data_IF_422196898901
#
_entry.id   IF_422196898901
#
_cell.length_a   1.000
_cell.length_b   1.000
_cell.length_c   1.000
_cell.angle_alpha   90.00
_cell.angle_beta   90.00
_cell.angle_gamma   90.00
#
_symmetry.space_group_name_H-M   'P 1'
#
loop_
_entity.id
_entity.type
_entity.pdbx_description
1 polymer ?
#
# COMPACT_ATOMS: atom_id res chain seq x y z
N UNK A 1 -7.26 -28.88 -1.87
CA UNK A 1 -6.54 -28.97 -2.92
C UNK A 1 -5.01 -29.14 -2.88
N UNK A 2 -4.47 -29.50 -1.36
CA UNK A 2 -3.17 -29.72 -1.35
C UNK A 2 -2.43 -28.24 -1.29
N UNK A 3 -2.26 -26.69 -1.18
CA UNK A 3 -1.37 -26.08 -1.41
C UNK A 3 -1.53 -24.94 0.10
N UNK A 4 -0.71 -24.21 0.03
CA UNK A 4 -0.65 -23.08 1.14
C UNK A 4 -1.33 -22.21 1.50
N UNK A 5 -1.93 -21.94 2.61
CA UNK A 5 -2.61 -20.61 2.87
C UNK A 5 -2.43 -18.76 2.78
N UNK A 6 -1.63 -18.96 1.67
CA UNK A 6 -0.82 -17.13 1.49
C UNK A 6 -2.20 -16.01 0.98
N UNK A 7 -3.24 -16.74 0.30
CA UNK A 7 -4.58 -16.25 -0.12
C UNK A 7 -5.25 -16.00 0.52
N UNK A 8 -5.77 -16.81 1.83
CA UNK A 8 -6.57 -16.52 2.89
C UNK A 8 -5.87 -15.69 4.12
N UNK A 9 -4.04 -15.70 3.90
CA UNK A 9 -4.02 -14.56 4.87
C UNK A 9 -3.67 -12.85 4.61
N UNK A 10 -3.26 -13.29 3.25
CA UNK A 10 -3.15 -12.07 2.57
C UNK A 10 -4.61 -11.10 2.35
N UNK A 11 -5.92 -12.22 2.43
CA UNK A 11 -7.36 -11.30 2.36
C UNK A 11 -7.76 -10.96 3.97
N UNK A 12 -7.25 -11.51 4.99
CA UNK A 12 -6.98 -10.83 6.19
C UNK A 12 -6.65 -9.73 5.70
N UNK A 13 -5.94 -9.08 5.97
CA UNK A 13 -5.35 -7.92 5.83
C UNK A 13 -6.12 -6.52 5.31
N UNK A 14 -7.19 -7.31 4.58
CA UNK A 14 -8.23 -6.15 4.02
C UNK A 14 -9.28 -5.87 4.80
N UNK A 15 -9.47 -7.34 5.47
CA UNK A 15 -10.44 -7.47 6.65
C UNK A 15 -10.15 -7.01 7.97
N UNK A 16 -8.96 -6.47 8.03
CA UNK A 16 -7.92 -5.93 9.43
C UNK A 16 -8.24 -3.93 8.72
N UNK A 17 -8.02 -3.93 8.15
CA UNK A 17 -8.48 -2.50 7.09
C UNK A 17 -9.80 -2.28 7.59
N UNK A 18 -10.46 -3.16 7.11
CA UNK A 18 -12.35 -2.78 7.37
C UNK A 18 -12.46 -2.60 8.91
N UNK A 19 -12.08 -3.72 10.14
CA UNK A 19 -12.08 -3.71 11.46
C UNK A 19 -11.71 -2.50 11.87
N UNK A 20 -10.18 -1.95 11.37
CA UNK A 20 -9.81 -0.75 12.16
C UNK A 20 -10.62 0.39 11.74
N UNK A 21 -11.07 0.62 10.84
CA UNK A 21 -12.12 1.96 10.01
C UNK A 21 -13.27 2.45 11.24
N UNK A 22 -13.93 1.24 11.03
CA UNK A 22 -15.81 0.65 11.82
C UNK A 22 -15.33 0.10 13.47
N UNK A 23 -14.35 -0.85 13.61
CA UNK A 23 -14.06 -0.77 14.86
C UNK A 23 -13.53 -0.25 15.82
N UNK A 24 -12.22 -0.64 15.91
CA UNK A 24 -10.78 -0.03 16.27
C UNK A 24 -10.72 0.97 16.58
N UNK A 25 -10.35 2.05 15.42
CA UNK A 25 -10.42 3.76 16.13
C UNK A 25 -12.15 3.67 16.71
N UNK A 26 -12.96 3.80 16.26
CA UNK A 26 -13.89 4.32 17.19
C UNK A 26 -14.10 3.73 18.44
N UNK A 27 -13.91 2.88 19.05
CA UNK A 27 -13.73 2.31 20.09
C UNK A 27 -12.44 3.08 20.96
N UNK A 28 -11.32 3.66 20.13
CA UNK A 28 -10.14 3.97 20.44
C UNK A 28 -10.92 5.73 20.78
N UNK A 29 -11.47 6.01 19.84
CA UNK A 29 -12.23 7.53 19.67
C UNK A 29 -13.63 7.62 21.23
N UNK A 30 -13.79 6.77 21.72
CA UNK A 30 -14.89 6.79 22.35
C UNK A 30 -16.43 6.63 21.81
N UNK A 31 -16.80 6.61 20.81
CA UNK A 31 -18.39 6.83 19.97
C UNK A 31 -18.11 6.06 18.40
N UNK A 32 -19.29 5.05 18.13
CA UNK A 32 -19.19 4.51 16.97
C UNK A 32 -19.42 5.38 15.85
N UNK A 33 -20.03 6.60 16.16
CA UNK A 33 -20.31 7.60 14.84
C UNK A 33 -18.80 8.10 14.30
N UNK A 34 -17.71 7.63 14.98
CA UNK A 34 -16.64 7.54 13.99
C UNK A 34 -16.38 6.98 12.66
N UNK A 35 -17.29 5.77 12.51
CA UNK A 35 -16.51 4.97 11.78
C UNK A 35 -18.04 5.58 10.03
N UNK A 36 -17.06 5.24 9.41
CA UNK A 36 -17.56 5.88 7.71
C UNK A 36 -18.60 5.05 7.47
N UNK A 37 -19.78 6.18 6.53
CA UNK A 37 -21.32 5.48 6.09
C UNK A 37 -20.67 4.21 5.54
N UNK A 38 -21.94 3.75 4.93
CA UNK A 38 -22.17 2.77 3.39
C UNK A 38 -23.00 2.87 2.50
N UNK A 39 -21.99 4.21 1.69
CA UNK A 39 -22.81 4.79 0.44
C UNK A 39 -21.70 4.94 -0.67
N UNK A 40 -21.68 5.41 -2.20
CA UNK A 40 -21.07 5.45 -2.56
C UNK A 40 -20.88 6.83 -3.02
N UNK A 41 -21.14 7.74 -2.37
CA UNK A 41 -20.95 9.00 -2.40
C UNK A 41 -20.69 9.68 -1.16
N UNK A 42 -21.53 9.62 -0.27
CA UNK A 42 -21.19 9.68 1.38
C UNK A 42 -20.48 9.13 2.39
N UNK A 43 -19.04 8.01 1.76
CA UNK A 43 -18.15 7.79 1.87
C UNK A 43 -16.66 8.16 1.93
N UNK A 44 -16.96 9.01 0.52
CA UNK A 44 -15.90 10.33 0.32
C UNK A 44 -16.35 11.06 0.16
N UNK A 45 -17.36 11.92 1.45
CA UNK A 45 -17.72 13.30 2.32
C UNK A 45 -16.97 12.77 3.46
N UNK A 46 -17.19 11.42 3.67
CA UNK A 46 -16.76 11.17 5.45
C UNK A 46 -14.63 11.27 4.98
N UNK A 47 -14.29 10.41 4.09
CA UNK A 47 -12.82 10.15 3.45
C UNK A 47 -12.45 11.75 3.84
N UNK A 48 -13.06 12.68 3.07
CA UNK A 48 -12.82 14.09 2.85
C UNK A 48 -12.56 14.79 4.44
N UNK A 49 -13.95 15.16 5.04
CA UNK A 49 -13.73 15.37 6.15
C UNK A 49 -12.95 14.88 7.16
N UNK A 50 -12.28 13.50 7.27
CA UNK A 50 -11.69 12.79 8.27
C UNK A 50 -10.39 13.26 7.86
N UNK A 51 -10.01 13.93 6.37
CA UNK A 51 -8.59 14.53 6.23
C UNK A 51 -8.69 15.71 6.64
N UNK A 52 -9.47 16.43 6.26
CA UNK A 52 -9.34 18.08 6.61
C UNK A 52 -9.35 18.41 8.14
N UNK A 53 -9.96 17.30 8.84
CA UNK A 53 -10.12 17.30 10.59
C UNK A 53 -8.45 17.61 11.19
N UNK A 54 -7.20 17.29 9.71
CA UNK A 54 -6.08 17.02 10.93
C UNK A 54 -5.15 18.24 9.80
N UNK A 55 -5.94 19.02 9.05
CA UNK A 55 -5.55 20.42 8.09
C UNK A 55 -4.98 19.47 6.44
N UNK A 56 -4.07 18.91 6.67
CA UNK A 56 -2.96 18.60 5.60
C UNK A 56 -3.04 17.15 5.64
N UNK A 57 -3.69 15.82 5.31
CA UNK A 57 -3.57 14.91 5.71
C UNK A 57 -2.06 13.93 4.78
N UNK A 58 -1.26 14.93 4.00
CA UNK A 58 -0.85 14.48 3.18
C UNK A 58 0.75 14.05 3.75
N UNK A 59 0.39 15.28 4.90
CA UNK A 59 1.76 15.26 6.07
C UNK A 59 2.07 13.90 7.32
N UNK A 60 0.86 13.33 7.11
CA UNK A 60 0.75 11.93 7.85
C UNK A 60 1.73 10.98 6.94
N UNK A 61 3.10 11.10 7.76
CA UNK A 61 3.90 9.66 7.74
C UNK A 61 3.22 8.53 7.45
N UNK A 62 2.78 7.66 8.21
CA UNK A 62 2.35 6.64 7.85
C UNK A 62 1.22 6.48 6.73
N UNK A 63 0.85 7.77 6.23
CA UNK A 63 -0.03 7.82 4.84
C UNK A 63 1.18 8.08 3.26
N UNK A 64 1.91 8.87 4.12
CA UNK A 64 2.95 8.59 2.71
C UNK A 64 3.57 7.49 2.86
N UNK A 65 3.74 6.53 3.33
CA UNK A 65 4.31 5.27 3.10
C UNK A 65 3.45 4.21 2.60
N UNK A 66 2.01 4.67 3.19
CA UNK A 66 0.84 4.23 2.20
C UNK A 66 0.74 4.38 1.05
N UNK A 67 0.91 5.25 0.33
CA UNK A 67 0.95 5.82 -0.62
C UNK A 67 2.00 5.40 -1.41
N UNK A 68 2.91 5.49 -1.14
CA UNK A 68 4.44 4.80 -1.54
C UNK A 68 4.33 3.35 -2.18
N UNK A 69 3.51 2.61 -1.14
CA UNK A 69 3.36 1.25 -1.46
C UNK A 69 2.67 0.82 -2.36
N UNK A 70 1.57 1.90 -2.48
CA UNK A 70 0.46 1.52 -3.75
C UNK A 70 1.15 2.09 -4.79
N UNK A 71 1.79 3.10 -5.05
CA UNK A 71 1.86 3.50 -6.40
C UNK A 71 3.92 2.04 -6.82
N UNK A 72 4.42 1.84 -6.08
CA UNK A 72 5.28 1.14 -6.10
C UNK A 72 4.70 -0.49 -6.73
N UNK A 73 3.43 -0.84 -5.86
CA UNK A 73 3.05 -2.35 -6.34
C UNK A 73 2.27 -2.31 -7.48
N UNK A 74 1.89 -0.70 -7.61
CA UNK A 74 1.18 -0.86 -9.24
C UNK A 74 1.94 -0.73 -10.34
N UNK A 75 3.38 -0.46 -10.26
CA UNK A 75 4.28 0.06 -10.99
C UNK A 75 4.90 -1.87 -11.67
N UNK A 76 5.34 -2.35 -9.92
CA UNK A 76 6.00 -3.92 -9.82
C UNK A 76 5.00 -4.74 -10.71
N UNK A 77 3.78 -4.64 -10.57
CA UNK A 77 2.64 -5.41 -11.44
C UNK A 77 2.56 -5.00 -12.89
N UNK A 78 2.68 -3.79 -13.31
CA UNK A 78 2.90 -3.64 -14.80
C UNK A 78 4.38 -4.15 -15.13
N UNK A 79 4.80 -4.18 -14.56
CA UNK A 79 6.44 -4.51 -14.78
C UNK A 79 6.46 -5.96 -15.14
N UNK A 80 5.64 -6.58 -13.91
CA UNK A 80 5.43 -8.16 -13.68
C UNK A 80 4.81 -9.03 -15.04
N UNK A 81 3.17 -8.50 -15.55
CA UNK A 81 2.65 -8.74 -16.18
C UNK A 81 3.56 -8.55 -17.72
N UNK A 82 3.87 -7.53 -17.67
CA UNK A 82 4.40 -7.05 -19.32
C UNK A 82 5.63 -7.98 -19.40
N UNK A 83 6.44 -7.87 -18.56
CA UNK A 83 7.58 -8.84 -18.49
C UNK A 83 7.20 -10.58 -19.22
N UNK A 84 6.03 -11.37 -18.63
CA UNK A 84 5.89 -12.43 -18.84
C UNK A 84 4.90 -12.20 -20.02
N UNK A 85 4.42 -11.12 -20.79
CA UNK A 85 3.82 -11.38 -21.71
C UNK A 85 4.68 -11.38 -22.80
N UNK A 86 6.01 -10.31 -22.70
CA UNK A 86 7.05 -10.19 -23.54
C UNK A 86 7.84 -11.43 -24.01
N UNK A 87 8.17 -12.66 -23.06
CA UNK A 87 8.56 -13.61 -22.72
C UNK A 87 7.23 -14.85 -23.49
N UNK A 88 6.46 -14.65 -23.16
CA UNK A 88 5.62 -15.60 -23.99
C UNK A 88 5.02 -15.37 -25.48
N UNK A 89 5.00 -14.28 -26.10
CA UNK A 89 4.33 -13.54 -27.04
C UNK A 89 5.41 -12.55 -27.89
N UNK A 90 6.47 -13.50 -28.17
CA UNK A 90 7.69 -12.90 -28.84
C UNK A 90 7.20 -12.29 -30.38
N UNK A 91 8.13 -11.54 -31.12
CA UNK A 91 7.52 -11.28 -32.32
C UNK A 91 7.64 -12.13 -33.27
N UNK A 92 6.25 -12.35 -34.48
CA UNK A 92 5.60 -13.12 -35.24
C UNK A 92 6.61 -14.09 -35.92
N UNK A 93 7.11 -14.99 -35.94
CA UNK A 93 7.91 -16.56 -35.82
C UNK A 93 9.08 -16.61 -35.34
N UNK A 94 8.65 -16.12 -33.90
CA UNK A 94 9.95 -16.43 -32.83
C UNK A 94 9.74 -17.43 -32.10
N UNK A 95 10.71 -18.10 -31.60
CA UNK A 95 10.30 -18.99 -30.61
C UNK A 95 10.08 -18.16 -29.01
N UNK A 96 9.04 -18.66 -28.14
CA UNK A 96 8.73 -18.32 -26.38
C UNK A 96 10.26 -18.15 -26.17
N UNK A 97 10.33 -17.32 -25.01
CA UNK A 97 11.94 -16.63 -24.24
C UNK A 97 11.81 -17.79 -22.82
N UNK A 98 12.69 -17.49 -22.56
CA UNK A 98 13.23 -18.52 -21.53
C UNK A 98 13.29 -17.45 -19.78
N UNK A 99 13.39 -17.97 -19.26
CA UNK A 99 13.87 -17.59 -17.89
C UNK A 99 14.93 -16.72 -17.40
N UNK A 100 16.13 -17.11 -18.76
CA UNK A 100 17.47 -16.27 -18.64
C UNK A 100 17.13 -14.65 -19.48
N UNK A 101 15.84 -14.82 -20.33
CA UNK A 101 15.43 -13.84 -20.73
C UNK A 101 15.16 -12.70 -20.21
N UNK A 102 14.56 -13.36 -18.88
CA UNK A 102 13.52 -12.43 -18.42
C UNK A 102 14.68 -11.77 -17.30
N UNK A 103 15.48 -12.22 -17.05
CA UNK A 103 16.87 -11.86 -16.02
C UNK A 103 17.59 -10.81 -16.62
N UNK A 104 17.89 -11.21 -18.06
CA UNK A 104 19.09 -10.16 -18.51
C UNK A 104 18.40 -9.03 -19.24
N UNK A 105 16.83 -9.15 -19.74
CA UNK A 105 15.93 -7.97 -19.74
C UNK A 105 16.29 -6.67 -18.25
N UNK A 106 15.58 -7.06 -17.44
CA UNK A 106 16.14 -6.33 -16.22
C UNK A 106 17.56 -6.23 -15.82
N UNK A 107 17.98 -6.81 -16.15
CA UNK A 107 19.70 -6.87 -15.65
C UNK A 107 20.44 -5.46 -16.51
N UNK A 108 20.08 -5.82 -18.42
CA UNK A 108 20.70 -4.84 -18.85
C UNK A 108 19.83 -3.48 -18.56
N UNK A 109 18.82 -3.19 -18.16
CA UNK A 109 18.04 -1.77 -18.24
C UNK A 109 18.37 -1.51 -16.72
N UNK A 110 18.23 -2.36 -15.48
CA UNK A 110 18.92 -1.21 -14.21
C UNK A 110 19.96 -1.88 -13.42
N UNK A 111 20.77 -3.08 -14.10
CA UNK A 111 21.60 -3.57 -13.19
C UNK A 111 21.34 -5.16 -12.17
N UNK A 112 19.87 -5.01 -11.90
CA UNK A 112 19.48 -5.96 -11.43
C UNK A 112 18.12 -7.33 -11.56
N UNK A 113 18.10 -8.30 -11.32
CA UNK A 113 17.07 -9.07 -11.73
C UNK A 113 16.77 -9.69 -10.41
N UNK A 114 15.65 -9.70 -10.01
CA UNK A 114 14.95 -10.35 -8.55
C UNK A 114 14.25 -11.47 -8.92
N UNK A 115 14.40 -11.99 -9.93
CA UNK A 115 13.73 -13.40 -10.25
C UNK A 115 12.58 -13.87 -9.64
N UNK A 116 12.33 -14.96 -11.05
CA UNK A 116 10.83 -15.19 -11.46
C UNK A 116 10.04 -15.57 -9.28
N UNK A 117 10.72 -16.07 -8.90
CA UNK A 117 9.73 -16.62 -7.52
C UNK A 117 9.48 -14.91 -6.48
N UNK A 118 10.50 -14.61 -6.68
CA UNK A 118 11.15 -13.31 -5.84
C UNK A 118 10.08 -12.09 -6.25
N UNK A 119 9.77 -12.10 -7.30
CA UNK A 119 8.93 -10.70 -7.82
C UNK A 119 7.39 -11.31 -7.65
N UNK A 120 7.17 -12.83 -7.28
CA UNK A 120 5.44 -13.04 -6.86
C UNK A 120 5.66 -12.19 -4.79
N UNK A 121 6.75 -12.85 -4.42
CA UNK A 121 7.12 -12.45 -2.62
C UNK A 121 6.70 -11.15 -2.70
N UNK A 122 7.94 -10.18 -3.20
CA UNK A 122 7.94 -8.88 -3.54
C UNK A 122 6.10 -8.38 -3.63
N UNK A 123 5.50 -9.19 -5.01
CA UNK A 123 4.70 -8.11 -5.18
C UNK A 123 3.11 -8.10 -3.61
N UNK A 124 3.61 -9.64 -2.87
CA UNK A 124 2.63 -9.58 -1.88
C UNK A 124 3.00 -8.62 -0.60
N UNK A 125 4.27 -8.97 -0.54
CA UNK A 125 4.83 -7.70 0.16
C UNK A 125 4.06 -6.72 0.21
N UNK A 126 4.63 -5.78 -1.21
CA UNK A 126 4.13 -4.82 -1.30
C UNK A 126 2.89 -4.28 -1.00
N UNK A 127 1.76 -5.36 -1.86
CA UNK A 127 0.33 -4.78 -1.36
C UNK A 127 -0.29 -5.09 0.21
N UNK A 128 0.99 -6.15 1.18
CA UNK A 128 0.05 -5.92 2.04
C UNK A 128 0.54 -4.97 2.84
N UNK A 129 1.70 -4.17 2.58
CA UNK A 129 2.41 -3.38 3.45
C UNK A 129 1.49 -2.19 3.07
N UNK A 130 0.94 -1.82 1.54
CA UNK A 130 0.14 -0.81 1.87
C UNK A 130 -0.89 -0.82 2.61
N UNK A 131 -1.61 -1.72 2.65
CA UNK A 131 -2.82 -2.17 3.63
C UNK A 131 -2.81 -1.72 5.15
N UNK A 132 -1.42 -2.49 5.62
CA UNK A 132 -1.04 -2.21 7.10
C UNK A 132 -0.80 -0.64 7.60
N UNK A 133 0.18 -0.09 6.46
CA UNK A 133 0.45 1.23 6.44
C UNK A 133 -0.81 1.77 6.51
N UNK A 134 -2.05 1.42 5.66
CA UNK A 134 -3.53 2.58 5.41
C UNK A 134 -3.99 2.46 6.48
N UNK A 135 -4.04 1.43 7.79
CA UNK A 135 -4.32 1.12 8.99
C UNK A 135 -3.84 1.86 9.81
N UNK A 136 -2.50 1.68 10.19
CA UNK A 136 -1.82 2.97 10.93
C UNK A 136 -2.10 3.99 10.57
N UNK A 137 -1.97 4.95 9.70
CA UNK A 137 -2.36 6.26 9.36
C UNK A 137 -3.68 6.49 9.94
N UNK A 138 -4.42 6.32 10.12
CA UNK A 138 -5.99 6.06 10.14
C UNK A 138 -6.30 5.74 12.01
N UNK A 139 -5.61 4.92 12.52
CA UNK A 139 -5.54 4.65 13.87
C UNK A 139 -4.67 5.91 15.01
N UNK A 140 -3.33 5.98 14.36
CA UNK A 140 -2.82 7.31 15.06
C UNK A 140 -3.55 8.70 15.27
N UNK A 141 -4.47 8.67 13.53
CA UNK A 141 -5.00 9.89 13.67
C UNK A 141 -6.51 10.38 14.41
N UNK A 142 -6.44 10.67 15.65
CA UNK A 142 -7.43 10.98 16.79
C UNK A 142 -6.86 10.57 18.00
N UNK A 143 -6.69 9.12 17.88
CA UNK A 143 -6.13 8.50 19.32
C UNK A 143 -5.17 8.92 20.13
N UNK A 144 -4.21 9.71 18.95
CA UNK A 144 -2.51 9.36 19.08
C UNK A 144 -2.09 10.64 18.73
N UNK A 145 -2.42 11.13 17.62
CA UNK A 145 -2.18 12.67 17.05
C UNK A 145 -3.49 13.46 16.60
N UNK A 146 -3.47 14.96 17.82
CA UNK A 146 -5.22 15.14 17.26
C UNK A 146 -4.91 17.11 16.97
N UNK A 147 -2.95 16.73 16.12
CA UNK A 147 -3.05 18.33 15.97
C UNK A 147 -3.19 18.36 14.35
N UNK A 148 -2.55 18.82 13.78
CA UNK A 148 -2.52 19.17 12.30
C UNK A 148 -1.38 18.02 11.64
N UNK A 149 -1.13 17.39 10.60
CA UNK A 149 -0.12 16.55 10.60
C UNK A 149 1.27 17.38 9.51
N UNK A 150 0.88 18.61 9.12
CA UNK A 150 2.20 19.05 9.03
C UNK A 150 3.20 19.20 10.35
N UNK A 151 2.10 19.84 11.20
CA UNK A 151 2.90 20.30 12.90
C UNK A 151 3.87 18.93 13.00
N UNK A 152 3.33 17.56 12.68
CA UNK A 152 3.86 16.71 13.33
C UNK A 152 5.51 16.78 12.99
N UNK A 153 5.98 17.37 11.99
CA UNK A 153 7.60 17.30 11.71
C UNK A 153 8.15 18.30 11.80
N UNK A 154 7.69 19.09 13.22
CA UNK A 154 8.29 20.35 14.20
C UNK A 154 9.20 19.11 15.04
N UNK A 155 9.22 18.21 15.23
CA UNK A 155 10.30 17.35 16.01
C UNK A 155 11.35 17.58 15.37
N UNK A 156 11.93 17.44 14.39
CA UNK A 156 12.92 17.22 13.18
C UNK A 156 13.03 18.67 13.14
N UNK A 157 12.09 19.96 12.85
CA UNK A 157 12.75 20.83 12.59
C UNK A 157 13.13 21.95 13.65
N UNK A 158 12.73 21.64 14.51
CA UNK A 158 13.09 22.44 15.82
C UNK A 158 14.44 21.70 16.48
N UNK A 159 14.82 20.36 16.30
CA UNK A 159 16.16 19.74 16.73
C UNK A 159 17.05 21.15 17.06
N UNK A 160 17.46 21.13 18.23
CA UNK A 160 18.91 22.39 18.69
C UNK A 160 20.01 21.88 17.77
N UNK A 161 20.22 21.27 17.15
CA UNK A 161 21.31 20.47 16.59
C UNK A 161 21.47 21.80 14.72
N UNK A 162 20.45 22.41 14.46
CA UNK A 162 20.40 23.52 13.39
C UNK A 162 19.29 24.76 13.79
#
# INVERSE_FOLDING_TARGET
>A
LGIGFHIPFAFAFAIGAYLVLVVVRPILMGAWGHGFPYGILSHLDWVSNVGYQFLHFHYNPAHMLAITFFFTNCLALSMHGSLILSVTNPQKGEEVKTSEHENTFFRDIVGYSIGALAIHRLGLFLALSAVFWSAVCIVISGPFWTRGWPEWWNWWLELPLW
#
